data_IF_153122695480
#
_entry.id   IF_153122695480
#
_cell.length_a   1.000
_cell.length_b   1.000
_cell.length_c   1.000
_cell.angle_alpha   90.00
_cell.angle_beta   90.00
_cell.angle_gamma   90.00
#
_symmetry.space_group_name_H-M   'P 1'
#
loop_
_entity.id
_entity.type
_entity.pdbx_description
1 polymer ?
#
# COMPACT_ATOMS: atom_id res chain seq x y z
N UNK A 1 37.31 15.75 -61.34
CA UNK A 1 36.91 15.24 -59.50
C UNK A 1 35.21 15.84 -59.60
N UNK A 2 34.57 14.77 -59.51
CA UNK A 2 33.05 14.55 -58.96
C UNK A 2 33.11 13.19 -59.23
N UNK A 3 32.94 12.37 -58.09
CA UNK A 3 33.11 11.15 -58.04
C UNK A 3 31.30 11.04 -56.89
N UNK A 4 30.21 11.30 -57.78
CA UNK A 4 29.21 11.39 -57.12
C UNK A 4 28.26 10.16 -56.94
N UNK A 5 29.10 9.78 -55.52
CA UNK A 5 27.91 8.47 -55.60
C UNK A 5 26.94 8.53 -54.74
N UNK A 6 26.06 8.37 -55.75
CA UNK A 6 24.37 7.97 -55.62
C UNK A 6 24.31 6.71 -54.62
N UNK A 7 23.30 7.70 -53.19
CA UNK A 7 22.57 6.43 -52.60
C UNK A 7 22.40 4.90 -53.28
N UNK A 8 22.74 3.62 -52.57
CA UNK A 8 22.55 2.52 -52.84
C UNK A 8 21.00 2.59 -52.25
N UNK A 9 19.99 2.22 -52.94
CA UNK A 9 18.81 1.15 -52.36
C UNK A 9 18.65 0.48 -51.28
N UNK A 10 20.20 -0.27 -51.56
CA UNK A 10 20.10 -1.26 -50.17
C UNK A 10 20.43 -0.34 -49.01
N UNK A 11 21.73 0.54 -49.26
CA UNK A 11 21.56 1.12 -47.69
C UNK A 11 20.57 1.71 -47.73
N UNK A 12 19.56 2.55 -48.10
CA UNK A 12 18.03 2.78 -47.12
C UNK A 12 17.26 1.91 -46.66
N UNK A 13 17.40 0.59 -47.41
CA UNK A 13 16.53 -0.58 -46.89
C UNK A 13 17.59 -0.85 -45.57
N UNK A 14 18.55 -1.05 -45.24
CA UNK A 14 19.46 -1.39 -44.01
C UNK A 14 18.53 -0.57 -43.00
N UNK A 15 19.35 0.72 -43.16
CA UNK A 15 19.32 1.87 -42.13
C UNK A 15 17.69 1.81 -41.81
N UNK A 16 16.21 1.48 -42.89
CA UNK A 16 14.88 1.33 -42.03
C UNK A 16 14.97 0.22 -40.96
N UNK A 17 15.39 -1.16 -41.60
CA UNK A 17 15.73 -1.80 -40.52
C UNK A 17 16.14 -1.69 -39.66
N UNK A 18 17.81 -1.38 -39.12
CA UNK A 18 18.10 -0.75 -38.03
C UNK A 18 17.35 0.20 -37.14
N UNK A 19 16.79 1.20 -37.92
CA UNK A 19 15.80 2.21 -36.70
C UNK A 19 14.22 1.29 -36.90
N UNK A 20 14.01 0.44 -37.31
CA UNK A 20 12.77 -0.05 -36.72
C UNK A 20 13.40 -1.14 -35.72
N UNK A 21 14.36 -2.21 -35.82
CA UNK A 21 14.87 -2.80 -34.53
C UNK A 21 14.96 -2.02 -33.39
N UNK A 22 15.55 -1.16 -33.86
CA UNK A 22 16.31 -0.21 -32.57
C UNK A 22 14.71 0.33 -31.58
N UNK A 23 13.49 1.32 -32.53
CA UNK A 23 12.71 1.51 -32.40
C UNK A 23 11.42 0.46 -31.56
N UNK A 24 11.90 -0.63 -31.97
CA UNK A 24 11.00 -1.67 -31.26
C UNK A 24 11.80 -2.01 -29.50
N UNK A 25 13.49 -1.80 -29.61
CA UNK A 25 14.08 -2.21 -28.52
C UNK A 25 13.49 -1.50 -27.47
N UNK A 26 13.76 -0.24 -28.04
CA UNK A 26 13.41 1.09 -26.86
C UNK A 26 12.14 1.16 -26.36
N UNK A 27 11.02 0.27 -27.06
CA UNK A 27 9.24 0.47 -26.80
C UNK A 27 9.37 -0.79 -25.57
N UNK A 28 9.74 -1.93 -25.72
CA UNK A 28 10.00 -2.55 -25.02
C UNK A 28 10.54 -2.17 -23.59
N UNK A 29 11.65 -1.54 -23.67
CA UNK A 29 12.27 -1.10 -22.60
C UNK A 29 11.58 -0.01 -21.72
N UNK A 30 10.66 0.94 -22.36
CA UNK A 30 9.91 1.54 -22.10
C UNK A 30 8.38 0.91 -21.04
N UNK A 31 7.94 0.26 -21.87
CA UNK A 31 6.83 -0.80 -21.87
C UNK A 31 7.15 -0.90 -19.89
N UNK A 32 8.36 -1.75 -19.91
CA UNK A 32 8.81 -2.20 -18.36
C UNK A 32 8.67 -1.03 -17.73
N UNK A 33 9.46 0.10 -17.63
CA UNK A 33 9.57 1.13 -16.85
C UNK A 33 8.54 2.01 -16.77
N UNK A 34 7.39 1.71 -17.23
CA UNK A 34 5.61 1.97 -17.28
C UNK A 34 4.93 1.06 -16.01
N UNK A 35 5.44 0.09 -16.15
CA UNK A 35 4.93 -0.66 -15.18
C UNK A 35 5.64 -0.94 -13.44
N UNK A 36 7.30 -0.58 -14.04
CA UNK A 36 8.51 -0.03 -12.40
C UNK A 36 7.96 1.19 -11.69
N UNK A 37 7.58 2.43 -12.74
CA UNK A 37 6.81 3.19 -12.35
C UNK A 37 5.91 3.64 -11.34
N UNK A 38 4.20 2.32 -12.20
CA UNK A 38 3.14 2.21 -11.51
C UNK A 38 2.83 1.59 -9.96
N UNK A 39 3.86 0.54 -10.15
CA UNK A 39 4.18 -0.02 -9.02
C UNK A 39 4.84 0.55 -7.65
N UNK A 40 6.14 1.67 -8.02
CA UNK A 40 6.32 2.29 -7.29
C UNK A 40 5.14 3.51 -6.55
N UNK A 41 4.12 3.97 -7.57
CA UNK A 41 3.45 4.82 -7.33
C UNK A 41 2.54 4.40 -5.82
N UNK A 42 2.19 3.00 -6.09
CA UNK A 42 0.98 2.80 -5.56
C UNK A 42 1.73 2.18 -4.23
N UNK A 43 3.04 1.45 -4.24
CA UNK A 43 3.61 1.39 -2.43
C UNK A 43 4.05 2.93 -1.86
N UNK A 44 4.39 3.83 -2.94
CA UNK A 44 4.68 4.92 -1.88
C UNK A 44 2.82 5.33 -1.42
N UNK A 45 1.76 5.23 -2.35
CA UNK A 45 0.63 5.42 -1.57
C UNK A 45 0.01 4.57 -0.54
N UNK A 46 0.38 3.55 -0.64
CA UNK A 46 0.40 2.74 0.68
C UNK A 46 1.41 3.27 1.77
N UNK A 47 2.66 3.37 1.71
CA UNK A 47 3.63 4.53 2.76
C UNK A 47 3.03 5.35 3.52
N UNK A 48 2.43 6.04 2.53
CA UNK A 48 1.89 7.33 2.89
C UNK A 48 0.60 7.27 3.86
N UNK A 49 -0.50 6.42 2.91
CA UNK A 49 -1.49 6.26 3.46
C UNK A 49 -1.62 5.44 4.86
N UNK A 50 0.01 4.43 5.22
CA UNK A 50 0.13 3.38 6.40
C UNK A 50 0.50 4.72 7.48
N UNK A 51 1.29 5.97 7.08
CA UNK A 51 1.76 6.73 8.42
C UNK A 51 0.91 7.59 8.48
N UNK A 52 -0.41 7.82 7.62
CA UNK A 52 -1.41 8.94 8.26
C UNK A 52 -2.26 8.12 9.12
N UNK A 53 -2.82 6.63 8.91
CA UNK A 53 -2.95 5.71 9.73
C UNK A 53 -2.22 5.99 11.68
N UNK A 54 -1.14 5.71 11.08
CA UNK A 54 -0.01 5.12 12.72
C UNK A 54 -0.05 6.64 12.90
N UNK A 55 -0.09 8.11 12.78
CA UNK A 55 -0.09 9.48 13.55
C UNK A 55 -1.40 9.78 13.75
N UNK A 56 -2.72 9.17 13.24
CA UNK A 56 -4.06 8.80 13.71
C UNK A 56 -4.01 8.38 15.18
N UNK A 57 -3.73 7.04 15.31
CA UNK A 57 -3.48 6.41 16.09
C UNK A 57 -2.78 6.81 17.42
N UNK A 58 -1.34 7.43 16.94
CA UNK A 58 -0.49 8.34 18.00
C UNK A 58 -1.37 9.66 18.87
N UNK A 59 -2.59 10.13 18.16
CA UNK A 59 -3.22 11.04 18.60
C UNK A 59 -4.84 10.77 19.40
N UNK A 60 -4.74 9.50 19.11
CA UNK A 60 -5.48 8.91 19.91
C UNK A 60 -5.68 7.28 20.80
N UNK A 61 -4.15 7.21 21.29
CA UNK A 61 -3.71 6.31 22.22
C UNK A 61 -4.44 5.96 23.19
N UNK A 62 -4.99 6.68 23.76
CA UNK A 62 -6.19 6.31 24.89
C UNK A 62 -6.83 5.19 24.83
N UNK A 63 -7.48 5.11 23.55
CA UNK A 63 -8.31 4.26 22.90
C UNK A 63 -7.70 3.12 22.80
N UNK A 64 -6.54 2.99 22.27
CA UNK A 64 -5.31 1.80 22.05
C UNK A 64 -4.94 0.78 23.23
N UNK A 65 -4.61 1.51 24.31
CA UNK A 65 -4.52 1.02 24.90
C UNK A 65 -4.70 0.62 26.25
N UNK A 66 -4.31 -0.53 26.78
CA UNK A 66 -5.56 -1.11 28.14
C UNK A 66 -4.95 -0.16 29.14
N UNK A 67 -3.57 0.04 29.61
CA UNK A 67 -3.35 1.23 30.64
C UNK A 67 -2.61 2.45 30.15
N UNK A 68 -3.57 3.20 30.50
CA UNK A 68 -3.89 5.09 30.19
C UNK A 68 -3.71 5.96 31.81
N UNK A 69 -3.35 6.86 31.39
CA UNK A 69 -2.98 8.05 32.51
C UNK A 69 -4.25 8.14 33.32
N UNK A 70 -4.63 7.99 34.83
CA UNK A 70 -2.73 8.19 35.40
C UNK A 70 -2.63 6.76 35.68
N UNK A 71 -2.69 5.58 35.34
CA UNK A 71 -1.82 4.23 35.54
C UNK A 71 -1.00 4.49 34.91
N UNK A 72 0.19 3.54 36.01
CA UNK A 72 1.45 3.57 35.55
C UNK A 72 2.08 2.09 34.96
N UNK A 73 2.84 1.56 34.27
CA UNK A 73 3.67 2.15 32.90
C UNK A 73 2.50 2.89 32.10
N UNK A 74 2.16 4.09 31.96
CA UNK A 74 0.74 4.71 30.88
C UNK A 74 1.26 4.28 29.86
N UNK A 75 0.01 4.14 29.08
CA UNK A 75 0.50 3.50 27.17
C UNK A 75 1.33 2.55 27.32
N UNK A 76 0.93 1.49 28.26
CA UNK A 76 0.86 -0.04 28.17
C UNK A 76 0.22 -0.91 27.40
N UNK A 77 0.50 -1.60 26.98
CA UNK A 77 0.01 -2.93 26.20
C UNK A 77 -1.45 -2.55 25.30
N UNK A 78 -1.14 -2.78 24.28
CA UNK A 78 -2.15 -2.18 22.95
C UNK A 78 -3.32 -3.85 23.15
N UNK A 79 -4.36 -2.86 23.02
CA UNK A 79 -5.38 -3.81 23.10
C UNK A 79 -5.35 -4.22 21.93
N UNK A 80 -5.96 -6.08 22.18
CA UNK A 80 -6.18 -7.02 20.94
C UNK A 80 -7.23 -6.63 19.84
N UNK A 81 -8.06 -5.85 20.12
CA UNK A 81 -9.04 -5.23 19.64
C UNK A 81 -9.73 -3.81 20.03
N UNK A 82 -10.40 -3.37 18.86
CA UNK A 82 -10.90 -1.98 18.78
C UNK A 82 -12.03 -1.72 18.68
N UNK A 83 -12.43 -0.32 18.34
CA UNK A 83 -13.40 -0.13 17.15
C UNK A 83 -12.55 -0.12 15.88
N UNK A 84 -11.18 0.46 15.40
CA UNK A 84 -10.76 -0.05 13.92
C UNK A 84 -10.16 -1.40 13.52
N UNK A 85 -9.97 -1.96 14.67
CA UNK A 85 -9.48 -3.50 14.21
C UNK A 85 -10.46 -4.82 15.36
N UNK A 86 -10.24 -5.82 14.46
CA UNK A 86 -10.59 -7.00 15.71
C UNK A 86 -9.32 -7.77 16.47
N UNK A 87 -10.18 -9.11 16.94
CA UNK A 87 -8.47 -9.55 17.37
C UNK A 87 -8.35 -10.35 16.18
N UNK A 88 -8.47 -10.56 15.34
CA UNK A 88 -8.00 -11.36 14.17
C UNK A 88 -7.18 -10.32 13.29
N UNK A 89 -7.34 -9.12 13.71
CA UNK A 89 -6.61 -8.09 12.70
C UNK A 89 -7.19 -7.67 11.62
N UNK A 90 -8.63 -8.16 11.73
CA UNK A 90 -9.10 -8.08 10.37
C UNK A 90 -9.42 -6.11 10.55
N UNK A 91 -9.64 -5.33 9.63
CA UNK A 91 -9.94 -4.17 10.15
C UNK A 91 -12.03 -3.67 9.91
N UNK A 92 -12.37 -2.88 10.83
CA UNK A 92 -13.69 -2.95 11.46
C UNK A 92 -13.76 -1.53 11.09
N UNK A 93 -13.47 -1.07 9.90
CA UNK A 93 -14.23 -0.02 9.05
C UNK A 93 -14.61 0.14 7.98
N UNK A 94 -15.78 1.52 7.55
CA UNK A 94 -16.63 1.49 6.91
C UNK A 94 -16.32 3.06 6.09
N UNK A 95 -16.02 2.77 4.57
CA UNK A 95 -15.36 4.33 3.79
C UNK A 95 -16.89 5.41 4.02
N UNK A 96 -17.87 4.48 3.97
CA UNK A 96 -19.17 5.25 3.63
C UNK A 96 -19.59 5.90 4.69
N UNK A 97 -19.24 5.60 6.03
CA UNK A 97 -19.24 6.16 7.36
C UNK A 97 -18.08 7.39 7.73
N UNK A 98 -17.82 7.82 6.99
CA UNK A 98 -16.99 8.66 6.80
C UNK A 98 -17.63 10.44 6.92
N UNK A 99 -17.65 10.91 8.18
CA UNK A 99 -18.62 12.65 7.83
C UNK A 99 -18.17 13.77 6.97
N UNK A 100 -19.07 14.08 6.23
CA UNK A 100 -19.10 15.08 5.24
C UNK A 100 -19.27 16.69 5.34
N UNK A 101 -20.19 16.62 6.76
CA UNK A 101 -20.18 18.15 7.53
C UNK A 101 -19.51 18.30 8.61
N UNK A 102 -18.47 17.87 9.28
CA UNK A 102 -17.50 18.03 10.27
C UNK A 102 -16.04 17.55 10.33
N UNK A 103 -15.23 17.89 10.68
CA UNK A 103 -14.30 17.52 11.00
C UNK A 103 -14.12 15.95 11.95
N UNK A 104 -13.81 14.86 11.71
CA UNK A 104 -13.79 14.10 12.72
C UNK A 104 -13.70 13.94 14.11
N UNK A 105 -13.70 14.00 15.23
CA UNK A 105 -13.25 14.18 16.57
C UNK A 105 -13.12 12.35 17.37
N UNK A 106 -13.57 11.81 16.66
CA UNK A 106 -13.53 10.28 17.07
C UNK A 106 -12.54 9.15 16.50
N UNK A 107 -11.88 8.89 16.98
CA UNK A 107 -11.37 7.54 16.02
C UNK A 107 -11.46 7.22 15.19
N UNK A 108 -12.98 6.11 15.35
CA UNK A 108 -13.31 5.80 14.06
C UNK A 108 -14.11 6.59 12.89
N UNK A 109 -14.85 7.30 12.92
CA UNK A 109 -14.63 8.46 12.36
C UNK A 109 -13.50 9.00 11.67
N UNK A 110 -12.39 9.37 12.14
CA UNK A 110 -10.81 9.48 11.61
C UNK A 110 -10.80 8.47 10.44
N UNK A 111 -10.72 6.63 10.79
CA UNK A 111 -10.17 5.84 10.29
C UNK A 111 -11.31 5.28 9.63
N UNK A 112 -12.62 5.64 9.43
CA UNK A 112 -13.38 5.82 8.76
C UNK A 112 -13.14 6.46 7.07
N UNK A 113 -12.51 8.11 7.22
CA UNK A 113 -12.01 8.45 6.53
C UNK A 113 -10.78 8.45 5.96
N UNK A 114 -10.17 8.19 6.42
CA UNK A 114 -8.77 7.50 5.97
C UNK A 114 -9.20 5.97 5.63
N UNK A 115 -10.38 5.11 5.35
CA UNK A 115 -10.56 3.77 5.03
C UNK A 115 -11.06 4.45 3.41
N UNK A 116 -11.93 5.64 3.26
CA UNK A 116 -12.21 5.99 2.02
C UNK A 116 -10.92 6.46 1.19
N UNK A 117 -9.84 7.00 1.89
CA UNK A 117 -9.08 7.41 1.16
C UNK A 117 -8.05 6.11 0.20
N UNK A 118 -8.21 4.86 1.16
CA UNK A 118 -7.40 3.75 1.11
C UNK A 118 -8.36 3.29 -0.16
N UNK A 119 -9.48 3.07 -0.18
CA UNK A 119 -10.33 2.73 -1.17
C UNK A 119 -10.26 3.42 -2.64
N UNK A 120 -9.96 4.74 -2.55
CA UNK A 120 -10.00 5.39 -3.94
C UNK A 120 -8.81 5.53 -4.39
N UNK A 121 -7.57 5.43 -3.56
CA UNK A 121 -6.17 5.67 -4.30
C UNK A 121 -5.50 4.39 -4.01
N UNK A 122 -5.70 3.01 -3.95
CA UNK A 122 -5.14 1.85 -3.79
C UNK A 122 -6.23 0.94 -5.31
N UNK A 123 -5.59 0.91 -5.89
CA UNK A 123 -6.03 -0.03 -7.01
C UNK A 123 -6.88 -1.42 -6.64
N UNK A 124 -8.18 -1.58 -6.76
CA UNK A 124 -8.91 -2.92 -6.00
C UNK A 124 -8.98 -2.79 -5.10
N UNK A 125 -9.05 -2.02 -3.58
CA UNK A 125 -9.39 -1.87 -2.34
C UNK A 125 -10.58 -2.26 -1.76
N UNK A 126 -11.79 -2.22 -2.80
CA UNK A 126 -12.73 -2.31 -2.72
C UNK A 126 -13.10 -3.73 -3.07
N UNK A 127 -12.29 -4.36 -3.38
CA UNK A 127 -12.50 -5.60 -4.32
C UNK A 127 -12.26 -6.83 -2.59
N UNK A 128 -13.40 -7.65 -2.58
CA UNK A 128 -13.17 -8.68 -1.20
C UNK A 128 -11.89 -8.85 -1.44
N UNK A 129 -11.30 -9.50 -2.26
CA UNK A 129 -10.08 -10.26 -2.29
C UNK A 129 -9.00 -9.50 -1.56
N UNK A 130 -8.91 -8.15 -2.00
CA UNK A 130 -7.84 -7.37 -1.66
C UNK A 130 -8.12 -7.17 -0.17
N UNK A 131 -9.38 -6.75 -0.22
CA UNK A 131 -9.99 -5.99 1.43
C UNK A 131 -9.65 -7.09 2.53
N UNK A 132 -9.91 -8.52 2.28
CA UNK A 132 -9.12 -9.47 2.88
C UNK A 132 -8.02 -9.52 3.40
N UNK A 133 -6.94 -9.23 2.54
CA UNK A 133 -5.76 -8.77 2.84
C UNK A 133 -5.20 -7.42 4.08
N UNK A 134 -6.18 -6.44 4.02
CA UNK A 134 -5.90 -5.61 4.95
C UNK A 134 -5.50 -5.87 6.33
N UNK A 135 -4.86 -5.77 6.85
CA UNK A 135 -4.58 -6.18 8.35
C UNK A 135 -4.26 -5.49 9.42
N UNK A 136 -4.55 -5.20 10.51
CA UNK A 136 -4.09 -4.07 11.56
C UNK A 136 -4.62 -4.90 12.83
N UNK A 137 -3.41 -4.73 13.25
CA UNK A 137 -3.27 -5.99 14.88
C UNK A 137 -2.03 -5.51 15.73
N UNK A 138 -2.05 -5.52 16.99
CA UNK A 138 -0.61 -6.20 17.84
C UNK A 138 -0.22 -7.31 17.39
N UNK A 139 1.13 -6.90 16.45
CA UNK A 139 2.03 -8.24 16.66
C UNK A 139 3.42 -8.24 16.99
N UNK A 140 4.19 -9.60 17.09
CA UNK A 140 5.40 -9.81 17.68
C UNK A 140 6.43 -10.19 16.49
N UNK A 141 5.61 -10.57 15.89
CA UNK A 141 6.15 -11.27 14.55
C UNK A 141 5.67 -10.90 13.18
N UNK A 142 6.38 -10.28 11.97
CA UNK A 142 5.83 -9.89 10.83
C UNK A 142 4.44 -10.91 10.06
N UNK A 143 3.69 -10.47 9.72
CA UNK A 143 2.57 -11.33 9.36
C UNK A 143 1.52 -11.94 9.78
N UNK A 144 2.20 -12.14 11.22
CA UNK A 144 1.39 -12.59 12.42
C UNK A 144 0.55 -11.63 13.10
N UNK A 145 -0.90 -11.66 13.66
CA UNK A 145 -1.59 -10.96 15.15
C UNK A 145 -1.24 -12.41 15.86
N UNK A 146 -0.57 -11.18 17.12
CA UNK A 146 -0.72 -11.86 18.24
C UNK A 146 -1.91 -12.22 18.94
N UNK A 147 -3.25 -11.63 18.79
CA UNK A 147 -4.61 -12.24 19.01
C UNK A 147 -4.74 -12.03 20.42
N UNK A 148 -5.80 -12.49 21.55
CA UNK A 148 -5.83 -12.00 22.96
C UNK A 148 -5.16 -11.78 23.98
N UNK A 149 -3.78 -12.66 24.49
CA UNK A 149 -2.85 -12.77 24.97
C UNK A 149 -1.97 -11.77 24.58
N UNK A 150 -1.86 -10.79 24.11
CA UNK A 150 -0.91 -9.87 23.65
C UNK A 150 -0.73 -8.80 24.47
N UNK A 151 0.72 -8.66 24.99
CA UNK A 151 1.17 -7.44 25.80
C UNK A 151 2.64 -6.73 25.43
N UNK A 152 1.93 -6.16 24.53
CA UNK A 152 3.20 -4.89 23.86
C UNK A 152 2.83 -4.06 23.22
N UNK A 153 3.55 -2.97 22.74
CA UNK A 153 3.11 -2.18 22.71
C UNK A 153 3.53 -1.77 20.81
N UNK A 154 3.76 -3.07 20.14
CA UNK A 154 3.94 -2.69 18.49
C UNK A 154 2.83 -3.70 17.96
N UNK A 155 2.79 -2.69 16.53
CA UNK A 155 1.37 -2.97 15.68
C UNK A 155 1.86 -3.23 14.86
N UNK A 156 1.44 -4.24 13.76
CA UNK A 156 1.67 -4.73 12.31
C UNK A 156 0.75 -3.70 11.67
N UNK A 157 0.97 -2.77 10.41
CA UNK A 157 -0.15 -3.09 9.48
C UNK A 157 0.18 -3.47 7.93
N UNK A 158 -0.91 -4.09 7.11
CA UNK A 158 -1.00 -4.62 5.99
C UNK A 158 -2.26 -3.82 4.85
N UNK A 159 -1.48 -3.19 4.26
CA UNK A 159 -1.83 -2.59 3.18
C UNK A 159 -2.22 -3.62 1.88
N UNK A 160 -2.89 -3.56 0.97
CA UNK A 160 -2.98 -4.71 0.41
C UNK A 160 -3.14 -3.72 -1.37
N UNK A 161 -2.86 -4.00 -2.74
CA UNK A 161 -3.68 -3.28 -3.84
C UNK A 161 -3.44 -4.62 -4.86
N UNK A 162 -4.54 -4.21 -6.08
CA UNK A 162 -4.69 -5.27 -6.93
C UNK A 162 -3.60 -4.26 -8.24
N UNK A 163 -2.85 -5.57 -8.51
CA UNK A 163 -1.89 -5.12 -10.18
C UNK A 163 -1.81 -6.49 -11.06
N UNK A 164 -1.53 -6.40 -12.05
CA UNK A 164 -1.53 -7.39 -12.94
C UNK A 164 -0.17 -8.89 -12.65
N UNK A 165 -0.46 -9.88 -13.44
CA UNK A 165 0.40 -10.47 -12.85
C UNK A 165 1.71 -10.47 -13.48
N UNK A 166 2.95 -10.48 -12.61
CA UNK A 166 4.05 -10.38 -12.47
C UNK A 166 4.26 -9.10 -12.13
N UNK A 167 3.69 -8.15 -11.89
CA UNK A 167 3.76 -6.65 -11.18
C UNK A 167 4.16 -6.65 -9.98
N UNK A 168 3.63 -7.83 -9.44
CA UNK A 168 4.13 -7.30 -7.89
C UNK A 168 5.72 -7.78 -7.41
N UNK A 169 6.57 -7.42 -6.85
CA UNK A 169 7.89 -7.39 -6.85
C UNK A 169 7.92 -8.97 -5.83
N UNK A 170 7.40 -8.71 -4.60
CA UNK A 170 7.71 -9.66 -3.73
C UNK A 170 6.85 -11.15 -4.31
N UNK A 171 6.32 -11.43 -4.98
CA UNK A 171 5.87 -12.08 -5.66
C UNK A 171 4.95 -12.22 -7.29
N UNK A 172 5.76 -12.43 -8.01
CA UNK A 172 5.67 -12.75 -9.70
C UNK A 172 4.05 -13.19 -9.88
N UNK A 173 3.64 -14.28 -9.09
CA UNK A 173 2.75 -14.87 -9.55
C UNK A 173 1.53 -14.19 -8.87
N UNK A 174 1.64 -13.55 -7.38
CA UNK A 174 0.34 -12.56 -7.33
C UNK A 174 -0.47 -11.45 -8.00
N UNK A 175 -1.55 -11.40 -8.23
CA UNK A 175 -2.13 -10.31 -8.55
C UNK A 175 -3.04 -9.24 -7.28
N UNK A 176 -2.43 -9.77 -6.38
CA UNK A 176 -2.64 -8.54 -5.37
C UNK A 176 -1.07 -8.27 -4.67
N UNK A 177 -0.59 -7.39 -4.78
CA UNK A 177 0.21 -7.14 -3.56
C UNK A 177 -0.16 -6.43 -2.25
N UNK A 178 1.05 -6.71 -1.69
CA UNK A 178 0.59 -6.18 -0.03
C UNK A 178 2.24 -5.42 0.52
N UNK A 179 1.51 -4.31 1.24
CA UNK A 179 2.99 -3.68 1.90
C UNK A 179 2.69 -3.43 3.55
N UNK A 180 3.37 -4.41 3.97
CA UNK A 180 3.51 -4.55 5.53
C UNK A 180 4.18 -3.35 6.24
N UNK A 181 4.02 -2.90 7.09
CA UNK A 181 4.64 -1.85 8.34
C UNK A 181 5.11 -2.30 9.67
N UNK A 182 5.72 -2.36 10.17
CA UNK A 182 5.35 -2.76 11.83
C UNK A 182 6.35 -1.80 12.64
N UNK A 183 5.51 -0.75 13.67
CA UNK A 183 5.80 0.25 14.20
C UNK A 183 5.76 0.14 15.72
N UNK A 184 6.07 0.81 16.93
CA UNK A 184 5.73 0.94 18.03
C UNK A 184 5.23 2.09 18.47
N UNK A 185 4.13 2.44 19.12
CA UNK A 185 3.38 3.37 19.71
C UNK A 185 3.41 3.56 20.78
#
# INVERSE_FOLDING_TARGET
MDDSQGFSLIEVLVALVLIATGMLGMLALQSKSIQYTQDSVNRNLAITLSNDLLEMMRTHRQQLFNHTPPEYPSYSELKSATAIYSASGALRLQAESCPTASVPQRLLEHANCWFKLVETHLPGAKDADVNAEFKLCPSFKSGACAGSGYQGSSLELQLAWRVKQGECMDDLAATVCTYRTRVEL
#
